data_IF_228717500110
#
_entry.id   IF_228717500110
#
_cell.length_a   1.000
_cell.length_b   1.000
_cell.length_c   1.000
_cell.angle_alpha   90.00
_cell.angle_beta   90.00
_cell.angle_gamma   90.00
#
_symmetry.space_group_name_H-M   'P 1'
#
loop_
_entity.id
_entity.type
_entity.pdbx_description
1 polymer ?
#
# COMPACT_ATOMS: atom_id res chain seq x y z
N UNK A 1 18.61 14.27 15.78
CA UNK A 1 18.64 14.75 14.27
C UNK A 1 18.11 16.41 14.18
N UNK A 2 16.79 16.34 13.99
CA UNK A 2 15.90 17.65 13.81
C UNK A 2 15.69 18.48 14.85
N UNK A 3 16.07 18.24 15.96
CA UNK A 3 15.70 18.83 16.94
C UNK A 3 17.30 19.65 17.15
N UNK A 4 18.21 18.61 16.99
CA UNK A 4 19.49 19.70 17.13
C UNK A 4 19.79 20.52 16.10
N UNK A 5 19.46 20.60 15.29
CA UNK A 5 19.56 22.00 14.41
C UNK A 5 18.39 22.84 14.50
N UNK A 6 16.88 22.33 15.11
CA UNK A 6 15.79 23.52 15.08
C UNK A 6 16.28 24.41 16.39
N UNK A 7 16.20 23.55 17.30
CA UNK A 7 16.85 24.08 19.12
C UNK A 7 18.18 24.25 19.57
N UNK A 8 19.00 23.56 19.11
CA UNK A 8 20.25 23.53 19.41
C UNK A 8 21.46 24.38 18.32
N UNK A 9 20.99 24.54 17.10
CA UNK A 9 21.69 25.41 16.50
C UNK A 9 22.76 24.83 15.26
N UNK A 10 22.38 23.57 15.53
CA UNK A 10 23.55 22.66 14.53
C UNK A 10 23.85 22.69 13.10
N UNK A 11 24.57 22.72 12.40
CA UNK A 11 24.41 22.90 10.99
C UNK A 11 23.56 20.94 10.80
N UNK A 12 22.93 21.49 9.59
CA UNK A 12 22.15 20.15 8.85
C UNK A 12 23.63 18.97 8.54
N UNK A 13 24.04 19.35 8.19
CA UNK A 13 25.61 18.86 7.63
C UNK A 13 25.78 17.82 9.11
N UNK A 14 26.35 18.26 9.86
CA UNK A 14 26.84 17.71 11.41
C UNK A 14 25.48 17.12 12.46
N UNK A 15 24.28 17.53 11.85
CA UNK A 15 23.81 16.92 12.85
C UNK A 15 23.07 15.49 11.95
N UNK A 16 23.06 15.58 10.84
CA UNK A 16 23.36 14.32 9.88
C UNK A 16 24.52 13.27 10.62
N UNK A 17 25.60 13.52 10.52
CA UNK A 17 26.80 12.87 10.48
C UNK A 17 26.57 12.25 12.13
N UNK A 18 26.23 13.22 13.37
CA UNK A 18 26.57 12.86 14.47
C UNK A 18 25.27 11.92 14.54
N UNK A 19 24.02 11.83 14.01
CA UNK A 19 23.38 10.66 14.19
C UNK A 19 23.66 9.48 13.46
N UNK A 20 24.76 9.65 12.46
CA UNK A 20 24.97 8.15 11.53
C UNK A 20 23.83 8.23 10.10
N UNK A 21 23.86 9.45 9.53
CA UNK A 21 22.54 9.57 8.84
C UNK A 21 23.22 10.18 7.44
N UNK A 22 22.89 10.06 6.20
CA UNK A 22 22.99 10.81 5.31
C UNK A 22 22.39 12.02 5.17
N UNK A 23 23.11 13.14 4.91
CA UNK A 23 22.64 14.52 4.93
C UNK A 23 21.26 14.02 3.70
N UNK A 24 20.97 13.59 2.81
CA UNK A 24 19.28 13.52 1.94
C UNK A 24 19.02 12.92 2.97
N UNK A 25 18.99 12.03 3.85
CA UNK A 25 17.97 11.23 4.86
C UNK A 25 17.38 12.55 5.96
N UNK A 26 19.00 13.73 6.27
CA UNK A 26 18.18 14.65 7.25
C UNK A 26 16.77 16.02 6.64
N UNK A 27 17.05 15.97 5.45
CA UNK A 27 16.23 16.49 4.66
C UNK A 27 14.94 15.56 3.93
N UNK A 28 14.53 14.24 3.92
CA UNK A 28 13.39 13.31 4.03
C UNK A 28 12.80 13.49 5.54
N UNK A 29 13.93 13.72 6.60
CA UNK A 29 13.09 13.81 7.96
C UNK A 29 12.53 15.30 7.91
N UNK A 30 13.45 16.16 7.44
CA UNK A 30 12.54 17.54 8.00
C UNK A 30 11.39 17.71 7.34
N UNK A 31 11.18 16.91 5.94
CA UNK A 31 10.24 17.74 4.80
C UNK A 31 8.97 16.76 5.42
N UNK A 32 9.23 15.65 5.78
CA UNK A 32 8.02 14.59 6.56
C UNK A 32 7.79 14.84 7.95
N UNK A 33 8.13 15.96 8.47
CA UNK A 33 7.78 16.56 9.80
C UNK A 33 7.20 17.44 9.62
N UNK A 34 7.70 18.77 8.47
CA UNK A 34 6.78 19.71 8.12
C UNK A 34 5.63 19.24 8.05
N UNK A 35 5.59 18.00 7.20
CA UNK A 35 3.95 18.04 6.47
C UNK A 35 3.16 17.30 7.17
N UNK A 36 3.38 16.57 8.35
CA UNK A 36 3.05 15.05 9.31
C UNK A 36 3.11 15.28 10.70
N UNK A 37 4.23 16.55 11.13
CA UNK A 37 4.53 16.38 12.32
C UNK A 37 5.39 15.05 12.81
N UNK A 38 4.94 14.81 13.67
CA UNK A 38 5.75 13.23 14.29
C UNK A 38 5.65 12.13 13.96
N UNK A 39 3.93 12.42 13.40
CA UNK A 39 3.77 11.04 12.74
C UNK A 39 4.32 10.80 11.38
N UNK A 40 4.85 11.79 10.32
CA UNK A 40 5.75 11.98 9.27
C UNK A 40 6.85 11.26 9.72
N UNK A 41 7.42 10.70 10.89
CA UNK A 41 8.94 10.08 11.01
C UNK A 41 8.41 8.95 11.55
N UNK A 42 7.16 8.33 11.43
CA UNK A 42 7.12 7.01 12.06
C UNK A 42 7.11 6.12 10.45
N UNK A 43 7.43 4.41 10.30
CA UNK A 43 7.52 3.84 9.43
C UNK A 43 6.41 3.83 8.94
N UNK A 44 5.99 4.29 7.23
CA UNK A 44 4.49 3.85 6.90
C UNK A 44 4.46 2.36 6.54
N UNK A 45 3.55 1.59 6.02
CA UNK A 45 2.73 0.52 5.83
C UNK A 45 3.99 -0.17 4.94
N UNK A 46 4.50 -1.15 4.82
CA UNK A 46 5.77 -1.90 3.92
C UNK A 46 4.84 -2.91 3.20
N UNK A 47 5.05 -2.75 1.92
CA UNK A 47 4.61 -4.12 1.23
C UNK A 47 3.57 -3.26 0.04
N UNK A 48 2.83 -4.60 -0.76
CA UNK A 48 1.86 -3.97 -1.78
C UNK A 48 0.61 -3.64 -0.92
N UNK A 49 0.16 -2.01 -1.07
CA UNK A 49 -0.56 -1.31 -0.58
C UNK A 49 -2.50 -2.16 -1.15
N UNK A 50 -2.17 -2.88 -1.85
CA UNK A 50 -3.54 -3.27 -2.81
C UNK A 50 -3.68 -4.20 -3.82
N UNK A 51 -4.59 -5.43 -4.30
CA UNK A 51 -4.61 -6.44 -4.96
C UNK A 51 -4.06 -6.19 -6.38
N UNK A 52 -3.18 -5.59 -6.79
CA UNK A 52 -2.75 -5.12 -8.16
C UNK A 52 -3.24 -6.46 -9.22
N UNK A 53 -3.75 -7.23 -9.54
CA UNK A 53 -4.37 -7.74 -10.17
C UNK A 53 -5.89 -8.18 -9.71
N UNK A 54 -6.32 -7.30 -8.91
CA UNK A 54 -7.57 -7.23 -8.84
C UNK A 54 -8.12 -5.92 -8.99
N UNK A 55 -7.91 -5.14 -10.12
CA UNK A 55 -8.54 -3.70 -10.34
C UNK A 55 -9.69 -4.06 -10.46
N UNK A 56 -10.45 -2.67 -10.80
CA UNK A 56 -11.78 -2.07 -11.05
C UNK A 56 -12.37 -3.22 -12.24
N UNK A 57 -11.79 -3.46 -13.20
CA UNK A 57 -11.78 -4.50 -14.56
C UNK A 57 -12.22 -5.77 -14.18
N UNK A 58 -11.32 -6.12 -13.68
CA UNK A 58 -11.80 -7.94 -12.83
C UNK A 58 -12.72 -7.78 -11.96
N UNK A 59 -12.63 -6.85 -11.07
CA UNK A 59 -14.07 -6.84 -10.02
C UNK A 59 -15.26 -6.58 -10.43
N UNK A 60 -15.01 -5.81 -11.48
CA UNK A 60 -16.47 -6.05 -12.37
C UNK A 60 -16.89 -7.01 -12.72
N UNK A 61 -15.94 -7.86 -13.94
CA UNK A 61 -16.11 -8.70 -14.15
C UNK A 61 -16.48 -9.90 -13.41
N UNK A 62 -16.01 -9.98 -11.82
CA UNK A 62 -16.22 -11.31 -10.36
C UNK A 62 -17.90 -10.60 -10.59
N UNK A 63 -18.05 -9.48 -10.02
CA UNK A 63 -19.32 -9.01 -10.07
C UNK A 63 -20.66 -9.57 -10.64
N UNK A 64 -20.26 -9.03 -11.91
CA UNK A 64 -21.09 -9.95 -13.38
C UNK A 64 -21.38 -11.25 -12.72
N UNK A 65 -20.74 -12.05 -12.67
CA UNK A 65 -20.85 -13.49 -12.80
C UNK A 65 -21.52 -13.94 -11.07
N UNK A 66 -21.37 -13.00 -10.39
CA UNK A 66 -21.65 -13.12 -9.02
C UNK A 66 -23.21 -13.06 -9.05
N UNK A 67 -23.49 -11.91 -10.09
CA UNK A 67 -24.98 -11.42 -10.15
C UNK A 67 -25.61 -12.59 -11.28
N UNK A 68 -24.83 -13.30 -11.89
CA UNK A 68 -25.67 -14.14 -13.44
C UNK A 68 -25.43 -15.58 -11.77
N UNK A 69 -24.98 -15.70 -11.02
CA UNK A 69 -24.77 -17.24 -10.43
C UNK A 69 -24.02 -16.74 -9.01
N UNK A 70 -25.07 -16.17 -8.31
CA UNK A 70 -25.01 -15.90 -6.88
C UNK A 70 -24.08 -17.08 -5.60
N UNK A 71 -24.09 -18.34 -6.08
CA UNK A 71 -23.50 -19.50 -5.32
C UNK A 71 -21.97 -20.06 -6.21
N UNK A 72 -21.31 -19.14 -6.80
CA UNK A 72 -20.43 -19.35 -7.78
C UNK A 72 -18.92 -19.11 -6.65
N UNK A 73 -18.23 -20.43 -6.78
CA UNK A 73 -17.18 -20.30 -5.80
C UNK A 73 -15.72 -19.39 -6.55
N UNK A 74 -14.75 -18.73 -5.23
CA UNK A 74 -13.96 -18.07 -5.84
C UNK A 74 -12.85 -19.21 -6.88
N UNK A 75 -13.04 -20.80 -6.94
CA UNK A 75 -12.11 -21.76 -7.88
C UNK A 75 -12.78 -21.17 -9.16
N UNK A 76 -14.32 -21.30 -9.35
CA UNK A 76 -14.73 -21.18 -10.22
C UNK A 76 -14.65 -20.07 -11.10
N UNK A 77 -14.20 -18.73 -10.36
CA UNK A 77 -14.13 -17.48 -10.88
C UNK A 77 -13.22 -17.26 -11.41
N UNK A 78 -11.78 -17.88 -10.53
CA UNK A 78 -10.41 -17.54 -10.98
C UNK A 78 -10.25 -18.77 -12.34
N UNK A 79 -10.57 -19.36 -12.92
CA UNK A 79 -10.88 -20.38 -14.00
C UNK A 79 -11.56 -19.94 -15.26
N UNK A 80 -12.45 -18.58 -15.18
CA UNK A 80 -13.36 -17.97 -15.88
C UNK A 80 -12.42 -16.70 -15.84
N UNK A 81 -11.99 -16.26 -15.02
CA UNK A 81 -11.09 -14.87 -15.07
C UNK A 81 -9.75 -15.36 -16.03
N UNK A 82 -9.10 -16.65 -16.03
CA UNK A 82 -7.81 -16.62 -16.59
C UNK A 82 -8.33 -17.14 -18.41
N UNK A 83 -9.84 -17.73 -18.13
CA UNK A 83 -10.29 -17.96 -19.61
C UNK A 83 -10.61 -16.51 -20.60
N UNK A 84 -11.71 -15.50 -19.89
CA UNK A 84 -11.65 -14.42 -20.55
C UNK A 84 -11.05 -13.02 -20.54
N UNK A 85 -10.30 -13.24 -19.37
CA UNK A 85 -9.06 -12.06 -19.05
C UNK A 85 -7.72 -12.32 -19.28
N UNK A 86 -7.33 -13.56 -19.49
CA UNK A 86 -5.97 -14.47 -19.60
C UNK A 86 -5.02 -13.91 -18.39
N UNK A 87 -5.37 -13.84 -17.14
CA UNK A 87 -4.92 -13.05 -16.06
C UNK A 87 -5.41 -14.36 -14.64
N UNK A 88 -4.25 -15.36 -14.54
CA UNK A 88 -4.17 -15.90 -13.38
C UNK A 88 -4.34 -14.97 -12.21
N UNK A 89 -5.20 -15.73 -11.36
CA UNK A 89 -5.17 -15.18 -10.00
C UNK A 89 -5.98 -16.07 -9.14
N UNK A 90 -5.16 -16.37 -8.00
CA UNK A 90 -5.24 -17.10 -6.84
C UNK A 90 -6.76 -17.03 -6.28
N UNK A 91 -7.48 -17.93 -6.09
CA UNK A 91 -9.07 -18.02 -5.47
C UNK A 91 -8.80 -17.26 -4.05
N UNK A 92 -7.64 -17.80 -3.44
CA UNK A 92 -7.49 -16.84 -2.09
C UNK A 92 -7.47 -15.33 -2.21
N UNK A 93 -7.15 -14.77 -3.59
CA UNK A 93 -7.08 -13.31 -3.72
C UNK A 93 -8.75 -12.95 -3.59
N UNK A 94 -9.29 -13.43 -4.92
CA UNK A 94 -10.44 -13.35 -4.82
C UNK A 94 -11.58 -13.49 -3.63
N UNK A 95 -11.12 -14.11 -2.88
CA UNK A 95 -11.90 -13.87 -1.51
C UNK A 95 -11.31 -12.94 -0.37
N UNK A 96 -10.64 -12.83 -0.59
CA UNK A 96 -10.11 -11.41 0.10
C UNK A 96 -9.96 -10.38 -0.50
N UNK A 97 -10.28 -10.03 -1.96
CA UNK A 97 -11.31 -8.88 -2.39
C UNK A 97 -12.78 -8.78 -2.03
N UNK A 98 -13.51 -10.12 -2.28
CA UNK A 98 -15.03 -10.16 -2.02
C UNK A 98 -14.94 -9.57 -0.05
N UNK A 99 -13.99 -10.17 0.42
CA UNK A 99 -14.44 -10.38 2.05
C UNK A 99 -13.78 -8.89 2.50
N UNK A 100 -12.99 -7.92 1.81
CA UNK A 100 -12.67 -6.36 1.80
C UNK A 100 -13.89 -5.57 1.10
N UNK A 101 -14.56 -5.76 0.26
CA UNK A 101 -15.82 -4.88 -0.06
C UNK A 101 -17.11 -5.25 1.09
N UNK A 102 -17.04 -6.21 1.69
CA UNK A 102 -18.23 -6.08 1.98
C UNK A 102 -17.57 -5.74 4.04
N UNK A 103 -16.51 -5.37 4.14
CA UNK A 103 -16.49 -4.03 5.38
C UNK A 103 -16.76 -2.95 5.04
N UNK A 104 -17.58 -2.20 5.75
CA UNK A 104 -18.08 -0.65 5.42
C UNK A 104 -16.73 0.23 5.49
#
# INVERSE_FOLDING_TARGET
>A
MLRHVRVDGASKAEAAALFGMSRPTFYQAESAFASEGLPGLLPKQRGPKGAHKLNSVVMAFIEERLQQDGTMRARALAQEIETWLELSIHPRSIERALARKKKP
#
